data_IF_547021646510
#
_entry.id   IF_547021646510
#
_cell.length_a   1.000
_cell.length_b   1.000
_cell.length_c   1.000
_cell.angle_alpha   90.00
_cell.angle_beta   90.00
_cell.angle_gamma   90.00
#
_symmetry.space_group_name_H-M   'P 1'
#
loop_
_entity.id
_entity.type
_entity.pdbx_description
1 polymer ?
#
# COMPACT_ATOMS: atom_id res chain seq x y z
N UNK A 1 -12.63 -3.44 -7.96
CA UNK A 1 -12.68 -2.91 -8.77
C UNK A 1 -13.25 -4.34 -10.03
N UNK A 2 -13.63 -4.08 -10.90
CA UNK A 2 -14.34 -5.01 -11.65
C UNK A 2 -13.28 -5.58 -12.96
N UNK A 3 -12.84 -6.34 -12.25
CA UNK A 3 -11.71 -7.18 -12.44
C UNK A 3 -10.87 -7.20 -13.26
N UNK A 4 -10.17 -5.78 -13.49
CA UNK A 4 -8.87 -4.98 -13.96
C UNK A 4 -8.35 -4.84 -12.43
N UNK A 5 -6.31 -5.21 -13.10
CA UNK A 5 -5.36 -5.33 -12.17
C UNK A 5 -4.96 -3.80 -12.26
N UNK A 6 -5.26 -3.08 -13.06
CA UNK A 6 -4.35 -1.63 -13.53
C UNK A 6 -4.97 -0.47 -12.94
N UNK A 7 -4.38 0.54 -12.21
CA UNK A 7 -4.55 1.64 -12.16
C UNK A 7 -3.86 2.62 -13.04
N UNK A 8 -4.72 3.39 -13.60
CA UNK A 8 -3.92 4.62 -14.55
C UNK A 8 -3.73 6.09 -13.46
N UNK A 9 -1.77 6.36 -13.75
CA UNK A 9 -1.91 7.46 -13.10
C UNK A 9 -2.47 8.42 -13.63
N UNK A 10 -3.26 9.40 -12.72
CA UNK A 10 -3.61 10.70 -12.99
C UNK A 10 -3.14 12.05 -12.36
N UNK A 11 -3.15 12.73 -12.84
CA UNK A 11 -3.19 14.35 -11.78
C UNK A 11 -4.36 14.51 -10.49
N UNK A 12 -5.35 14.02 -10.80
CA UNK A 12 -6.66 13.93 -9.90
C UNK A 12 -6.65 12.42 -9.14
N UNK A 13 -5.68 11.79 -9.29
CA UNK A 13 -6.11 10.36 -8.73
C UNK A 13 -5.75 10.32 -6.82
N UNK A 14 -5.50 11.31 -6.59
CA UNK A 14 -5.23 11.34 -5.10
C UNK A 14 -5.31 12.36 -4.70
N UNK A 15 -6.38 13.39 -4.91
CA UNK A 15 -7.04 14.21 -4.37
C UNK A 15 -7.68 14.18 -3.39
N UNK A 16 -7.97 12.94 -3.46
CA UNK A 16 -8.81 12.33 -2.23
C UNK A 16 -7.42 11.51 -0.81
N UNK A 17 -7.11 11.91 -1.47
CA UNK A 17 -5.76 11.23 -0.45
C UNK A 17 -5.31 9.73 -0.68
N UNK A 18 -4.51 9.36 -0.13
CA UNK A 18 -4.06 8.11 -0.44
C UNK A 18 -5.64 6.89 -1.05
N UNK A 19 -4.86 6.21 -1.89
CA UNK A 19 -5.79 4.52 -2.34
C UNK A 19 -5.32 3.74 -1.41
N UNK A 20 -5.85 3.32 -0.32
CA UNK A 20 -5.90 2.01 0.50
C UNK A 20 -6.33 0.86 0.10
N UNK A 21 -5.60 -0.07 -0.13
CA UNK A 21 -6.06 -1.32 -0.58
C UNK A 21 -5.82 -2.47 0.80
N UNK A 22 -6.80 -3.28 0.69
CA UNK A 22 -6.74 -4.16 2.07
C UNK A 22 -7.63 -5.32 1.41
N UNK A 23 -7.31 -6.38 1.95
CA UNK A 23 -7.43 -7.88 1.75
C UNK A 23 -7.31 -8.62 -0.20
N UNK A 24 -5.67 -8.21 0.16
CA UNK A 24 -5.02 -8.12 -1.34
C UNK A 24 -5.32 -9.60 -1.46
N UNK A 25 -5.12 -10.05 -2.94
CA UNK A 25 -5.10 -10.98 -3.21
C UNK A 25 -3.76 -11.23 -4.16
N UNK A 26 -2.89 -10.05 -4.68
CA UNK A 26 -1.75 -9.73 -5.52
C UNK A 26 -0.55 -9.74 -4.16
N UNK A 27 0.20 -9.99 -4.19
CA UNK A 27 1.82 -10.00 -3.63
C UNK A 27 2.85 -9.05 -3.89
N UNK A 28 2.52 -8.45 -4.80
CA UNK A 28 3.02 -7.68 -5.52
C UNK A 28 2.58 -6.24 -6.75
N UNK A 29 2.90 -5.40 -6.89
CA UNK A 29 2.56 -4.20 -7.79
C UNK A 29 3.78 -3.35 -8.08
N UNK A 30 3.61 -3.61 -9.83
CA UNK A 30 4.11 -2.66 -10.99
C UNK A 30 4.25 -1.52 -10.77
N UNK A 31 4.83 -0.58 -11.11
CA UNK A 31 4.92 0.48 -11.59
C UNK A 31 5.86 0.37 -13.33
N UNK A 32 4.33 0.97 -14.36
CA UNK A 32 4.74 0.91 -15.44
C UNK A 32 4.96 2.29 -16.14
N UNK A 33 5.49 2.34 -17.17
CA UNK A 33 5.73 3.60 -17.97
C UNK A 33 4.32 3.84 -18.68
N UNK A 34 4.15 4.84 -19.83
CA UNK A 34 3.61 4.96 -21.08
C UNK A 34 3.15 4.01 -21.60
N UNK A 35 4.51 2.94 -22.32
CA UNK A 35 4.52 1.64 -23.20
C UNK A 35 4.13 0.95 -22.73
N UNK A 36 3.46 0.78 -21.60
CA UNK A 36 3.41 -0.70 -20.56
C UNK A 36 5.05 -1.57 -20.37
N UNK A 37 5.37 -0.68 -19.90
CA UNK A 37 7.46 -0.90 -19.83
C UNK A 37 7.40 -1.10 -18.36
N UNK A 38 7.79 -2.30 -17.28
CA UNK A 38 7.73 -1.85 -16.33
C UNK A 38 9.15 -1.31 -15.91
N UNK A 39 8.94 -0.03 -14.91
CA UNK A 39 9.93 0.39 -14.52
C UNK A 39 10.72 0.12 -13.29
N UNK A 40 9.70 -0.62 -12.20
CA UNK A 40 9.80 -1.10 -10.60
C UNK A 40 9.09 -1.73 -10.49
N UNK A 41 9.15 -3.13 -10.08
CA UNK A 41 7.98 -4.06 -8.87
C UNK A 41 8.68 -4.12 -7.52
N UNK A 42 7.14 -3.84 -7.19
CA UNK A 42 7.56 -3.77 -5.32
C UNK A 42 6.65 -5.49 -5.18
N UNK A 43 7.66 -6.34 -4.68
CA UNK A 43 7.30 -7.30 -3.67
C UNK A 43 6.76 -7.15 -2.40
N UNK A 44 5.84 -7.67 -1.90
CA UNK A 44 5.40 -7.60 -0.45
C UNK A 44 4.12 -8.51 -0.03
N UNK A 45 4.34 -9.79 -0.24
CA UNK A 45 3.94 -10.90 0.12
C UNK A 45 3.54 -11.23 1.73
N UNK A 46 3.00 -11.37 2.40
CA UNK A 46 1.98 -10.96 3.38
C UNK A 46 1.70 -9.73 3.93
N UNK A 47 2.10 -8.52 3.53
CA UNK A 47 1.78 -7.09 4.06
C UNK A 47 0.06 -7.31 3.78
N UNK A 48 -0.84 -7.13 4.97
CA UNK A 48 -2.16 -6.93 5.10
C UNK A 48 -2.93 -5.46 3.82
N UNK A 49 -2.14 -4.62 3.68
CA UNK A 49 -2.51 -3.46 3.27
C UNK A 49 -1.21 -2.92 2.44
N UNK A 50 -1.84 -1.87 1.05
CA UNK A 50 -1.21 -1.24 0.24
C UNK A 50 -1.75 0.10 0.34
N UNK A 51 -1.03 1.37 0.73
CA UNK A 51 -1.08 2.36 0.44
C UNK A 51 -0.48 2.75 -1.21
N UNK A 52 -1.37 3.69 -2.13
CA UNK A 52 -0.47 4.08 -3.02
C UNK A 52 -0.83 5.74 -3.01
N UNK A 53 -0.19 7.02 -3.03
CA UNK A 53 -0.48 7.91 -3.11
C UNK A 53 0.50 8.75 -3.48
N UNK A 54 0.55 10.18 -4.03
CA UNK A 54 1.70 11.17 -4.46
C UNK A 54 0.85 12.29 -3.94
N UNK A 55 2.09 13.79 -3.59
CA UNK A 55 1.61 14.74 -3.01
C UNK A 55 0.53 15.77 -3.85
N UNK A 56 0.90 15.46 -5.22
CA UNK A 56 0.64 16.41 -5.96
C UNK A 56 0.81 16.41 -7.31
N UNK A 57 0.11 16.56 -8.37
CA UNK A 57 -0.14 16.47 -9.76
C UNK A 57 1.70 16.76 -10.37
N UNK A 58 2.34 17.95 -9.62
CA UNK A 58 3.77 18.46 -10.13
C UNK A 58 4.22 17.58 -9.33
N UNK A 59 4.23 16.93 -8.51
CA UNK A 59 5.17 16.05 -7.70
C UNK A 59 5.45 14.84 -8.59
N UNK A 60 7.25 14.42 -8.47
CA UNK A 60 7.56 13.81 -9.51
C UNK A 60 7.79 12.48 -9.06
N UNK A 61 7.15 11.77 -8.31
CA UNK A 61 7.01 10.93 -7.51
C UNK A 61 5.94 10.14 -6.92
N UNK A 62 6.32 8.52 -7.04
CA UNK A 62 4.65 8.53 -6.21
C UNK A 62 5.11 7.32 -5.49
N UNK A 63 4.19 6.85 -4.10
CA UNK A 63 4.84 6.36 -3.44
C UNK A 63 4.40 4.62 -2.98
N UNK A 64 4.42 4.05 -3.13
CA UNK A 64 4.31 2.54 -2.88
C UNK A 64 4.51 2.02 -1.33
N UNK A 65 3.32 1.69 -0.40
CA UNK A 65 3.24 1.65 0.74
C UNK A 65 3.24 0.22 1.42
N UNK A 66 3.50 -0.64 1.35
CA UNK A 66 3.31 -1.79 2.21
C UNK A 66 3.12 -1.86 3.95
N UNK A 67 1.68 -2.21 4.03
CA UNK A 67 1.75 -1.67 5.82
C UNK A 67 1.25 -3.23 6.67
N UNK A 68 1.82 -2.99 7.65
CA UNK A 68 1.43 -3.79 9.48
C UNK A 68 0.79 -2.65 9.55
N UNK A 69 -0.27 -2.02 9.29
CA UNK A 69 -1.16 -0.88 10.11
C UNK A 69 -1.69 -0.43 8.94
N UNK A 70 -2.68 0.34 9.74
CA UNK A 70 -3.76 1.31 9.00
C UNK A 70 -4.28 2.86 9.77
N UNK A 71 -4.53 3.63 9.19
CA UNK A 71 -5.70 4.97 9.74
C UNK A 71 -6.59 4.40 10.75
N UNK A 72 -6.76 5.52 12.12
CA UNK A 72 -8.02 5.19 12.16
C UNK A 72 -9.22 5.28 12.14
N UNK A 73 -10.23 4.26 11.90
CA UNK A 73 -11.37 4.19 11.39
C UNK A 73 -12.24 5.76 12.02
N UNK A 74 -13.19 6.18 11.29
CA UNK A 74 -13.99 7.28 11.78
C UNK A 74 -14.61 6.79 13.11
N UNK A 75 -14.75 5.92 13.17
CA UNK A 75 -15.72 5.33 14.37
C UNK A 75 -14.76 4.05 15.45
N UNK A 76 -13.27 4.39 15.34
CA UNK A 76 -12.56 4.32 16.32
C UNK A 76 -12.76 4.62 17.71
N UNK A 77 -12.79 3.40 18.66
CA UNK A 77 -12.65 3.95 20.24
C UNK A 77 -11.56 3.83 20.80
N UNK A 78 -10.60 4.99 20.37
CA UNK A 78 -9.05 4.98 20.45
C UNK A 78 -8.81 4.12 21.83
N UNK A 79 -9.22 2.70 21.61
CA UNK A 79 -8.15 1.96 22.63
C UNK A 79 -7.55 1.22 21.39
N UNK A 80 -6.30 1.41 21.63
CA UNK A 80 -5.07 0.87 21.09
C UNK A 80 -5.05 -0.40 20.88
N UNK A 81 -4.93 -1.45 22.14
CA UNK A 81 -5.21 -2.85 21.98
C UNK A 81 -6.59 -3.19 20.49
N UNK A 82 -7.37 -2.83 20.24
CA UNK A 82 -9.00 -2.89 19.31
C UNK A 82 -8.86 -2.02 18.11
N UNK A 83 -7.29 -1.57 18.17
CA UNK A 83 -6.98 -0.90 16.40
C UNK A 83 -6.82 -1.71 15.67
N UNK A 84 -7.49 -1.38 14.55
CA UNK A 84 -7.27 -1.80 12.92
C UNK A 84 -6.00 -2.03 12.63
N UNK A 85 -5.72 -3.51 12.17
CA UNK A 85 -4.40 -3.81 11.57
C UNK A 85 -3.14 -3.88 12.63
N UNK A 86 -3.63 -3.35 13.80
CA UNK A 86 -2.54 -3.19 15.10
C UNK A 86 -1.66 -4.73 14.92
N UNK A 87 -0.47 -4.84 15.19
CA UNK A 87 0.15 -6.31 15.57
C UNK A 87 0.35 -6.75 16.76
N UNK A 88 -0.43 -7.38 17.43
CA UNK A 88 -0.34 -7.82 18.67
C UNK A 88 1.17 -8.95 18.88
N UNK A 89 2.59 -8.28 19.60
CA UNK A 89 3.06 -8.87 19.92
C UNK A 89 3.43 -8.92 21.30
N UNK A 90 3.39 -10.63 21.80
CA UNK A 90 3.91 -11.02 22.93
C UNK A 90 5.30 -11.00 23.31
N UNK A 91 5.70 -10.48 25.16
CA UNK A 91 6.54 -10.89 25.11
C UNK A 91 7.74 -11.99 24.96
N UNK A 92 9.22 -11.49 24.64
CA UNK A 92 10.12 -12.28 24.08
C UNK A 92 9.91 -12.78 22.94
N UNK A 93 8.78 -12.28 21.75
CA UNK A 93 8.86 -12.71 20.26
C UNK A 93 8.98 -11.88 19.37
N UNK A 94 9.21 -12.23 18.12
CA UNK A 94 9.89 -11.36 17.01
C UNK A 94 9.01 -11.10 16.09
N UNK A 95 8.26 -10.05 15.51
CA UNK A 95 7.91 -10.13 13.92
C UNK A 95 8.65 -9.90 12.72
N UNK A 96 8.88 -10.44 12.21
CA UNK A 96 9.96 -10.01 10.97
C UNK A 96 8.87 -10.03 9.51
N UNK A 97 9.01 -8.99 8.88
CA UNK A 97 8.25 -8.86 7.90
C UNK A 97 9.53 -8.72 6.42
N UNK A 98 9.44 -8.52 5.09
CA UNK A 98 10.58 -8.42 3.69
C UNK A 98 9.64 -7.95 2.73
N UNK A 99 10.00 -7.02 2.56
CA UNK A 99 9.54 -6.71 1.16
C UNK A 99 10.79 -7.07 -0.39
N UNK A 100 10.69 -6.60 -1.04
CA UNK A 100 11.69 -6.40 -2.00
C UNK A 100 11.66 -5.57 -3.54
N UNK A 101 12.88 -4.93 -3.85
CA UNK A 101 12.30 -3.90 -4.72
C UNK A 101 12.87 -4.56 -6.49
N UNK A 102 12.32 -4.52 -7.13
CA UNK A 102 12.97 -5.07 -8.33
C UNK A 102 12.72 -3.99 -9.78
N UNK A 103 14.38 -3.11 -9.77
CA UNK A 103 13.89 -1.96 -10.63
C UNK A 103 14.37 -2.87 -12.34
N UNK A 104 13.79 -2.09 -12.87
CA UNK A 104 14.24 -3.05 -14.97
C UNK A 104 14.25 -1.91 -15.55
#
# INVERSE_FOLDING_TARGET
>A
MNGDNRIRITDHLFDDDALIFHRLKSSNVSLMNGQHKRILTFDFEGFPYLGIWSKSADAPFICLEPWFGVADTTTADWDFKQKEGIVFLPVGETFTCTHKVTIH
#
